data_IF_120128981576
#
_entry.id   IF_120128981576
#
_cell.length_a   1.000
_cell.length_b   1.000
_cell.length_c   1.000
_cell.angle_alpha   90.00
_cell.angle_beta   90.00
_cell.angle_gamma   90.00
#
_symmetry.space_group_name_H-M   'P 1'
#
loop_
_entity.id
_entity.type
_entity.pdbx_description
1 polymer ?
#
# COMPACT_ATOMS: atom_id res chain seq x y z
N UNK A 1 14.91 18.90 14.99
CA UNK A 1 12.88 18.43 14.92
C UNK A 1 12.63 17.46 14.45
N UNK A 2 12.63 16.06 14.52
CA UNK A 2 12.08 14.70 13.88
C UNK A 2 10.43 15.65 12.88
N UNK A 3 10.32 15.68 11.90
CA UNK A 3 9.47 15.38 10.90
C UNK A 3 8.64 14.57 11.59
N UNK A 4 6.99 14.39 11.59
CA UNK A 4 6.12 13.63 12.04
C UNK A 4 6.19 12.40 10.95
N UNK A 5 6.49 11.24 11.05
CA UNK A 5 5.95 10.12 9.69
C UNK A 5 4.77 10.83 9.14
N UNK A 6 4.57 10.78 7.72
CA UNK A 6 3.60 10.71 6.41
C UNK A 6 2.47 9.39 7.18
N UNK A 7 1.10 10.50 7.59
CA UNK A 7 0.19 9.21 7.43
C UNK A 7 -0.22 8.78 6.15
N UNK A 8 -0.72 7.66 6.22
CA UNK A 8 -1.69 7.48 4.84
C UNK A 8 -2.65 8.14 3.93
N UNK A 9 -3.07 9.17 4.79
CA UNK A 9 -4.18 9.68 3.94
C UNK A 9 -3.10 10.73 3.43
N UNK A 10 -2.29 11.18 4.05
CA UNK A 10 -1.12 12.65 3.25
C UNK A 10 -0.83 11.61 2.04
N UNK A 11 -0.06 10.66 2.18
CA UNK A 11 0.62 10.12 1.30
C UNK A 11 -0.13 9.71 -0.04
N UNK A 12 -1.51 9.06 0.15
CA UNK A 12 -2.88 8.67 -0.64
C UNK A 12 -3.37 10.35 -1.59
N UNK A 13 -3.09 11.48 -0.67
CA UNK A 13 -3.62 12.75 -1.25
C UNK A 13 -2.07 13.07 -2.20
N UNK A 14 -0.79 12.48 -2.00
CA UNK A 14 0.29 13.26 -2.69
C UNK A 14 0.64 12.37 -4.23
N UNK A 15 -0.55 10.77 -3.74
CA UNK A 15 -0.31 9.98 -5.01
C UNK A 15 -0.32 10.70 -6.60
N UNK A 16 0.61 10.52 -7.13
CA UNK A 16 1.00 11.16 -8.38
C UNK A 16 0.46 10.03 -9.66
N UNK A 17 0.07 10.74 -10.91
CA UNK A 17 -0.60 9.64 -11.62
C UNK A 17 0.63 8.60 -12.44
N UNK A 18 1.79 8.98 -11.89
CA UNK A 18 3.02 8.00 -12.42
C UNK A 18 2.63 6.69 -11.63
N UNK A 19 2.94 7.08 -10.24
CA UNK A 19 2.85 6.01 -8.99
C UNK A 19 1.78 4.98 -8.77
N UNK A 20 0.34 5.79 -9.33
CA UNK A 20 -1.14 5.43 -9.82
C UNK A 20 -0.85 4.13 -10.81
N UNK A 21 0.16 4.85 -11.82
CA UNK A 21 0.59 3.88 -12.92
C UNK A 21 1.01 2.44 -12.75
N UNK A 22 1.90 3.09 -11.80
CA UNK A 22 2.85 1.67 -11.22
C UNK A 22 2.50 0.61 -10.53
N UNK A 23 1.35 0.99 -9.46
CA UNK A 23 0.85 0.28 -8.71
C UNK A 23 -0.54 -0.67 -9.85
N UNK A 24 -1.41 0.09 -10.91
CA UNK A 24 -2.37 -0.57 -11.55
C UNK A 24 -1.45 -1.63 -12.69
N UNK A 25 -0.46 -1.59 -12.64
CA UNK A 25 0.25 -2.72 -13.74
C UNK A 25 1.03 -3.61 -12.50
N UNK A 26 1.35 -4.59 -11.61
CA UNK A 26 1.30 -4.71 -10.39
C UNK A 26 1.28 -6.22 -10.67
N UNK A 27 -0.13 -6.81 -11.24
CA UNK A 27 -0.87 -7.97 -11.91
C UNK A 27 0.33 -8.00 -13.65
N UNK A 28 0.95 -7.74 -13.26
CA UNK A 28 2.29 -8.44 -14.99
C UNK A 28 1.90 -7.16 -16.05
N UNK A 29 0.66 -6.03 -15.81
CA UNK A 29 -0.24 -4.92 -16.61
C UNK A 29 -1.16 -5.54 -17.07
N UNK A 30 -1.72 -6.67 -16.41
CA UNK A 30 -2.74 -7.24 -16.92
C UNK A 30 -4.44 -6.58 -16.56
N UNK A 31 -5.00 -5.95 -17.15
CA UNK A 31 -6.37 -4.85 -16.85
C UNK A 31 -5.49 -3.65 -15.96
N UNK A 32 -4.73 -2.98 -16.19
CA UNK A 32 -4.31 -2.22 -15.72
C UNK A 32 -4.89 -0.82 -15.86
N UNK A 33 -5.73 -1.00 -16.53
CA UNK A 33 -6.82 0.31 -16.63
C UNK A 33 -7.64 0.57 -15.66
N UNK A 34 -8.35 -0.77 -15.51
CA UNK A 34 -9.21 -1.26 -14.81
C UNK A 34 -8.66 -0.61 -13.30
N UNK A 35 -7.78 -1.31 -13.40
CA UNK A 35 -6.59 -1.20 -11.94
C UNK A 35 -6.35 0.65 -11.74
N UNK A 36 -6.48 1.04 -12.12
CA UNK A 36 -5.98 2.72 -12.44
C UNK A 36 -7.53 3.31 -11.91
N UNK A 37 -8.55 2.93 -12.47
CA UNK A 37 -9.89 3.40 -12.17
C UNK A 37 -10.38 3.06 -10.72
N UNK A 38 -10.12 1.88 -10.17
CA UNK A 38 -10.52 1.32 -9.00
C UNK A 38 -9.95 2.20 -7.95
N UNK A 39 -8.26 2.03 -8.30
CA UNK A 39 -7.02 2.69 -7.15
C UNK A 39 -7.59 4.04 -7.01
N UNK A 40 -7.72 4.96 -8.01
CA UNK A 40 -8.52 6.17 -7.85
C UNK A 40 -9.75 6.62 -7.33
N UNK A 41 -10.67 5.34 -7.15
CA UNK A 41 -11.89 5.41 -6.33
C UNK A 41 -11.32 5.31 -5.40
N UNK A 42 -10.69 4.10 -4.88
CA UNK A 42 -9.92 3.89 -3.63
C UNK A 42 -9.29 5.12 -3.14
N UNK A 43 -8.57 5.57 -3.17
CA UNK A 43 -8.06 6.92 -3.06
C UNK A 43 -8.71 7.72 -2.68
N UNK A 44 -9.73 8.78 -3.45
CA UNK A 44 -10.59 9.19 -3.56
C UNK A 44 -11.78 8.92 -2.03
N UNK A 45 -11.93 7.55 -1.40
CA UNK A 45 -12.56 7.18 -0.56
C UNK A 45 -11.71 6.95 0.69
N UNK A 46 -9.98 7.51 0.98
CA UNK A 46 -9.49 7.72 1.84
C UNK A 46 -8.33 6.03 2.17
N UNK A 47 -8.69 5.32 1.02
CA UNK A 47 -7.55 4.54 1.39
C UNK A 47 -8.51 2.93 1.53
N UNK A 48 -10.00 3.14 1.84
CA UNK A 48 -10.99 2.20 1.92
C UNK A 48 -11.10 0.92 0.98
N UNK A 49 -10.99 -0.11 1.34
CA UNK A 49 -11.81 -1.06 0.56
C UNK A 49 -13.44 -1.33 0.54
N UNK A 50 -14.18 -1.89 -0.74
CA UNK A 50 -15.42 -2.54 -0.45
C UNK A 50 -15.53 -3.75 -0.77
N UNK A 51 -16.32 -4.24 -0.70
CA UNK A 51 -16.75 -6.02 -0.80
C UNK A 51 -16.93 -5.92 -2.23
N UNK A 52 -16.21 -6.84 -2.79
CA UNK A 52 -15.98 -7.06 -4.16
C UNK A 52 -14.62 -6.20 -5.04
N UNK A 53 -13.66 -5.79 -4.24
CA UNK A 53 -12.96 -4.97 -4.49
C UNK A 53 -11.94 -6.03 -4.55
N UNK A 54 -11.51 -7.42 -3.82
CA UNK A 54 -10.73 -7.88 -4.02
C UNK A 54 -9.93 -8.52 -5.30
N UNK A 55 -10.25 -8.34 -6.95
CA UNK A 55 -9.41 -8.40 -7.67
C UNK A 55 -9.38 -6.68 -8.35
N UNK A 56 -9.56 -6.04 -8.19
CA UNK A 56 -9.76 -4.72 -8.19
C UNK A 56 -10.41 -3.79 -6.74
N UNK A 57 -9.18 -2.80 -6.60
CA UNK A 57 -8.01 -2.58 -7.13
C UNK A 57 -7.12 -3.52 -5.86
N UNK A 58 -7.78 -4.65 -4.95
CA UNK A 58 -6.67 -5.00 -3.48
C UNK A 58 -5.46 -5.98 -4.32
N UNK A 59 -5.82 -6.46 -5.00
CA UNK A 59 -4.77 -7.48 -5.83
C UNK A 59 -3.59 -6.78 -6.18
N UNK A 60 -3.43 -5.27 -7.15
CA UNK A 60 -2.48 -5.19 -7.18
C UNK A 60 -1.44 -4.21 -6.15
N UNK A 61 -2.83 -3.54 -5.16
CA UNK A 61 -2.13 -3.26 -3.92
C UNK A 61 -1.33 -4.46 -2.99
N UNK A 62 -1.74 -5.45 -2.64
CA UNK A 62 -0.95 -6.67 -2.20
C UNK A 62 -0.28 -7.20 -2.89
N UNK A 63 -0.02 -7.13 -4.43
CA UNK A 63 1.51 -7.62 -5.15
C UNK A 63 2.31 -6.18 -4.90
N UNK A 64 1.46 -4.89 -5.18
CA UNK A 64 2.84 -3.70 -4.95
C UNK A 64 2.90 -3.95 -3.06
N UNK A 65 2.82 -4.29 -2.39
CA UNK A 65 3.29 -4.29 -0.93
C UNK A 65 4.03 -5.72 -0.81
N UNK A 66 4.60 -6.68 -1.79
CA UNK A 66 4.98 -7.85 -1.49
C UNK A 66 6.12 -7.62 -2.10
N UNK A 67 7.30 -7.14 -2.71
CA UNK A 67 8.44 -6.73 -3.14
C UNK A 67 8.60 -5.20 -3.23
N UNK A 68 9.72 -4.39 -3.11
CA UNK A 68 10.49 -3.54 -2.73
C UNK A 68 11.29 -3.55 -4.32
N UNK A 69 10.54 -2.48 -5.36
CA UNK A 69 11.38 -2.44 -6.68
C UNK A 69 12.11 -0.92 -6.21
N UNK A 70 13.62 -1.57 -7.40
CA UNK A 70 14.05 -0.07 -6.99
C UNK A 70 13.42 1.40 -7.58
N UNK A 71 13.77 2.45 -7.03
CA UNK A 71 12.76 3.54 -7.56
C UNK A 71 11.31 3.61 -6.94
N UNK A 72 10.76 2.50 -6.63
CA UNK A 72 9.09 2.42 -6.28
C UNK A 72 9.29 2.30 -4.83
N UNK A 73 10.29 3.22 -3.92
CA UNK A 73 10.02 2.80 -2.40
C UNK A 73 8.54 3.19 -1.92
N UNK A 74 7.83 4.01 -2.91
CA UNK A 74 6.85 5.48 -2.06
C UNK A 74 5.59 4.50 -2.36
N UNK A 75 5.46 3.64 -3.72
CA UNK A 75 4.64 2.33 -4.04
C UNK A 75 4.30 1.82 -3.12
N UNK A 76 5.77 1.45 -2.89
CA UNK A 76 5.61 -0.26 -2.02
C UNK A 76 5.56 0.42 -0.64
N UNK A 77 5.76 1.40 -0.02
CA UNK A 77 5.53 1.96 1.42
C UNK A 77 3.93 2.11 1.40
N UNK A 78 3.12 2.65 0.24
CA UNK A 78 1.84 3.23 0.09
C UNK A 78 1.00 1.55 0.63
N UNK A 79 1.37 0.99 -0.66
CA UNK A 79 0.78 -0.38 -1.06
C UNK A 79 0.99 -1.24 0.93
N UNK A 80 1.74 -1.22 1.41
CA UNK A 80 1.92 -1.84 2.78
C UNK A 80 1.38 -1.26 3.87
N UNK A 81 0.68 0.07 3.39
CA UNK A 81 0.28 0.93 4.37
C UNK A 81 -1.41 0.66 4.38
N UNK A 82 -1.67 0.60 3.10
CA UNK A 82 -3.09 0.13 2.30
C UNK A 82 -3.61 -1.64 3.07
N UNK A 83 -2.41 -2.39 2.87
CA UNK A 83 -2.78 -4.09 3.29
C UNK A 83 -3.05 -3.86 5.14
N UNK A 84 -2.22 -3.02 5.65
CA UNK A 84 -2.45 -3.11 7.24
C UNK A 84 -3.70 -2.39 7.27
N UNK A 85 -3.90 -1.38 6.68
CA UNK A 85 -5.79 -0.91 6.93
C UNK A 85 -6.08 -1.76 6.23
N UNK A 86 -6.40 -2.38 5.48
CA UNK A 86 -7.61 -3.49 5.08
C UNK A 86 -7.63 -4.44 5.78
N UNK A 87 -6.82 -5.02 6.44
CA UNK A 87 -6.42 -6.33 7.74
C UNK A 87 -7.12 -5.54 9.00
N UNK A 88 -7.16 -4.36 9.38
CA UNK A 88 -7.31 -3.86 10.47
C UNK A 88 -8.38 -3.08 10.36
N UNK A 89 -9.44 -3.06 9.11
CA UNK A 89 -10.65 -2.73 8.90
C UNK A 89 -11.66 -3.91 8.88
N UNK A 90 -10.70 -5.31 8.53
CA UNK A 90 -11.37 -6.62 8.34
C UNK A 90 -12.09 -6.71 6.74
N UNK A 91 -10.99 -6.13 5.35
CA UNK A 91 -11.50 -6.67 4.71
C UNK A 91 -10.53 -7.52 4.06
N UNK A 92 -9.19 -7.72 4.86
CA UNK A 92 -8.28 -8.78 4.26
C UNK A 92 -8.13 -9.54 5.49
N UNK A 93 -9.07 -10.53 5.78
CA UNK A 93 -8.72 -12.07 6.51
C UNK A 93 -7.67 -13.12 6.33
N UNK A 94 -6.97 -13.02 5.10
CA UNK A 94 -6.10 -14.08 4.98
C UNK A 94 -4.80 -13.66 4.77
N UNK A 95 -4.50 -12.13 5.09
CA UNK A 95 -3.44 -11.54 5.66
C UNK A 95 -3.10 -11.94 6.90
N UNK A 96 -1.73 -12.45 7.12
CA UNK A 96 -1.46 -12.54 8.89
C UNK A 96 -0.03 -11.42 9.01
N UNK A 97 -0.56 -10.13 9.02
CA UNK A 97 0.37 -9.04 9.28
C UNK A 97 1.55 -9.56 10.22
N UNK A 98 1.73 -10.47 11.15
CA UNK A 98 3.24 -10.68 11.89
C UNK A 98 4.28 -11.32 10.95
N UNK A 99 3.60 -12.52 9.96
CA UNK A 99 4.23 -13.20 9.04
C UNK A 99 4.86 -12.09 7.91
N UNK A 100 4.22 -11.41 7.28
CA UNK A 100 4.22 -10.88 6.28
C UNK A 100 5.49 -9.31 6.71
N UNK A 101 5.29 -8.95 8.43
CA UNK A 101 6.32 -8.29 8.75
C UNK A 101 8.00 -8.60 8.52
N UNK A 102 7.67 -10.28 9.22
CA UNK A 102 9.01 -10.71 9.03
C UNK A 102 9.17 -11.41 8.06
N UNK A 103 8.65 -11.69 6.80
CA UNK A 103 8.86 -12.19 5.43
C UNK A 103 9.55 -10.70 4.91
N UNK A 104 9.19 -9.32 5.32
CA UNK A 104 9.69 -8.22 4.16
C UNK A 104 10.24 -7.43 4.98
N UNK A 105 11.01 -7.92 6.29
CA UNK A 105 11.89 -7.12 6.93
C UNK A 105 13.23 -6.62 6.49
N UNK A 106 13.70 -7.21 5.44
CA UNK A 106 14.60 -6.55 4.35
C UNK A 106 14.26 -5.46 3.75
N UNK A 107 13.49 -5.04 3.44
CA UNK A 107 12.63 -4.45 2.16
C UNK A 107 12.22 -3.20 2.98
N UNK A 108 11.82 -3.48 4.58
CA UNK A 108 11.43 -2.04 5.43
C UNK A 108 12.59 -1.33 5.42
N UNK A 109 14.20 -2.55 5.81
CA UNK A 109 14.99 -1.43 6.10
C UNK A 109 15.32 -1.09 5.15
N UNK A 110 14.98 -0.75 4.08
CA UNK A 110 15.72 0.29 2.88
C UNK A 110 15.41 1.12 2.81
N UNK A 111 13.57 1.72 3.27
CA UNK A 111 12.74 2.12 3.01
C UNK A 111 13.75 3.94 3.30
N UNK A 112 12.81 5.10 3.01
CA UNK A 112 13.25 6.45 3.28
C UNK A 112 12.85 6.20 5.00
N UNK A 113 13.44 6.93 5.74
CA UNK A 113 13.14 6.68 7.52
C UNK A 113 11.57 7.31 7.77
N UNK A 114 11.30 8.15 7.33
CA UNK A 114 9.84 8.81 7.00
C UNK A 114 8.67 7.51 6.48
N UNK A 115 8.89 6.50 5.77
CA UNK A 115 8.17 5.62 5.01
C UNK A 115 8.36 4.69 5.91
N UNK A 116 9.46 4.14 6.57
CA UNK A 116 9.96 2.78 7.76
C UNK A 116 9.35 3.61 8.31
N UNK A 117 8.99 4.67 9.34
CA UNK A 117 8.46 5.37 10.62
C UNK A 117 6.83 4.75 10.35
N UNK A 118 6.74 5.14 9.34
CA UNK A 118 5.02 5.52 9.06
C UNK A 118 4.48 4.12 9.18
N UNK A 119 5.24 2.72 8.07
CA UNK A 119 4.89 1.90 8.54
C UNK A 119 4.64 0.90 9.28
N UNK A 120 5.58 1.55 10.70
CA UNK A 120 5.81 0.74 11.74
C UNK A 120 4.60 1.55 12.58
N UNK A 121 4.56 2.58 12.59
CA UNK A 121 3.47 3.40 13.45
C UNK A 121 2.17 2.69 12.76
N UNK A 122 1.56 2.46 12.19
CA UNK A 122 0.17 1.70 11.61
C UNK A 122 0.55 0.43 12.38
N UNK A 123 1.33 -0.32 11.96
CA UNK A 123 1.47 -1.77 12.47
C UNK A 123 1.13 -2.11 13.93
N UNK A 124 1.88 -1.00 14.80
CA UNK A 124 1.35 -0.89 15.89
C UNK A 124 0.14 -0.30 16.72
N UNK A 125 -0.49 0.06 15.88
CA UNK A 125 -2.01 0.46 16.02
C UNK A 125 -2.93 -0.61 15.37
N UNK A 126 -2.71 -1.35 14.84
CA UNK A 126 -3.82 -2.40 14.65
C UNK A 126 -3.85 -3.83 16.03
#
# INVERSE_FOLDING_TARGET
MAESAPTLAVLLQSLTPDEVRFIAQRDDGQDAERHSQALASMVARGGRFEQGEEWYPYEVVELGAHILVPGHAREFAICTLLVIAAVADGFDLSTTLADKFQDRADDYAKLPPDLQQAILEAYAAT
#
